data_IF_864981479342
#
_entry.id   IF_864981479342
#
_cell.length_a   1.000
_cell.length_b   1.000
_cell.length_c   1.000
_cell.angle_alpha   90.00
_cell.angle_beta   90.00
_cell.angle_gamma   90.00
#
_symmetry.space_group_name_H-M   'P 1'
#
loop_
_entity.id
_entity.type
_entity.pdbx_description
1 polymer ?
#
# COMPACT_ATOMS: atom_id res chain seq x y z
N UNK A 1 -7.14 -4.30 -7.46
CA UNK A 1 -6.57 -5.24 -6.35
C UNK A 1 -4.69 -4.84 -6.63
N UNK A 2 -4.20 -4.37 -5.77
CA UNK A 2 -3.05 -4.60 -5.48
C UNK A 2 -2.47 -5.52 -4.20
N UNK A 3 -1.68 -6.06 -5.30
CA UNK A 3 -0.66 -7.11 -4.33
C UNK A 3 0.50 -6.36 -3.17
N UNK A 4 0.64 -6.58 -1.93
CA UNK A 4 1.22 -5.63 -1.15
C UNK A 4 2.12 -6.51 -0.57
N UNK A 5 3.05 -5.92 -0.64
CA UNK A 5 4.42 -6.05 -0.15
C UNK A 5 4.67 -6.30 1.27
N UNK A 6 5.29 -7.32 2.25
CA UNK A 6 5.07 -7.08 3.51
C UNK A 6 6.48 -5.97 4.26
N UNK A 7 5.57 -4.73 3.91
CA UNK A 7 6.39 -3.24 4.78
C UNK A 7 6.65 -3.59 6.12
N UNK A 8 6.76 -4.27 6.67
CA UNK A 8 7.58 -4.60 8.05
C UNK A 8 8.71 -4.85 8.40
N UNK A 9 8.73 -5.49 7.49
CA UNK A 9 10.66 -5.85 6.95
C UNK A 9 11.21 -4.15 6.51
N UNK A 10 10.52 -3.72 5.61
CA UNK A 10 11.16 -2.92 4.82
C UNK A 10 11.58 -1.38 5.24
N UNK A 11 10.26 -0.92 5.75
CA UNK A 11 10.76 0.75 6.60
C UNK A 11 11.59 0.20 8.22
N UNK A 12 12.11 -0.50 8.34
CA UNK A 12 13.04 -0.91 9.35
C UNK A 12 14.56 -0.43 9.22
N UNK A 13 15.02 -0.23 7.92
CA UNK A 13 16.43 -0.28 7.51
C UNK A 13 16.87 1.14 6.76
N UNK A 14 15.86 1.76 6.95
CA UNK A 14 15.89 3.13 6.40
C UNK A 14 15.80 4.58 7.54
N UNK A 15 16.79 5.24 7.64
CA UNK A 15 16.86 5.90 9.13
C UNK A 15 16.41 7.15 8.80
N UNK A 16 14.97 7.65 9.75
CA UNK A 16 14.68 9.02 10.15
C UNK A 16 15.70 10.43 10.05
N UNK A 17 15.96 11.29 9.37
CA UNK A 17 17.06 12.33 9.59
C UNK A 17 16.99 13.18 11.27
N UNK A 18 15.99 12.71 11.66
CA UNK A 18 15.66 13.36 13.15
C UNK A 18 15.41 11.95 14.08
N UNK A 19 15.93 11.20 13.85
CA UNK A 19 15.57 10.21 14.82
C UNK A 19 16.79 10.16 15.57
N UNK A 20 16.59 10.50 16.83
CA UNK A 20 16.94 10.17 17.98
C UNK A 20 17.32 8.40 17.95
N UNK A 21 18.53 7.79 18.17
CA UNK A 21 18.87 6.41 18.12
C UNK A 21 17.35 5.93 18.95
N UNK A 22 17.27 5.18 17.38
CA UNK A 22 15.89 4.10 17.63
C UNK A 22 14.58 4.32 17.27
N UNK A 23 14.67 5.40 16.28
CA UNK A 23 13.29 4.99 15.24
C UNK A 23 13.37 5.08 14.03
N UNK A 24 12.93 4.04 13.35
CA UNK A 24 12.87 3.63 11.78
C UNK A 24 11.61 4.44 11.13
N UNK A 25 11.62 4.26 9.66
CA UNK A 25 10.34 4.86 8.77
C UNK A 25 8.99 4.33 9.45
N UNK A 26 8.92 2.83 9.76
CA UNK A 26 7.77 2.40 9.78
C UNK A 26 7.53 2.83 11.35
N UNK A 27 8.29 3.07 12.44
CA UNK A 27 7.56 3.86 13.48
C UNK A 27 7.29 5.14 13.41
N UNK A 28 7.79 5.64 12.69
CA UNK A 28 7.21 6.99 12.17
C UNK A 28 5.97 6.76 11.57
N UNK A 29 5.64 6.09 10.49
CA UNK A 29 4.69 6.34 9.82
C UNK A 29 3.32 5.65 10.35
N UNK A 30 3.80 4.60 11.03
CA UNK A 30 2.74 3.74 12.55
C UNK A 30 2.01 4.55 13.57
N UNK A 31 3.07 5.44 13.61
CA UNK A 31 2.44 6.56 15.09
C UNK A 31 1.60 7.61 14.07
N UNK A 32 2.05 8.37 13.42
CA UNK A 32 1.22 9.07 12.40
C UNK A 32 -0.53 8.63 11.67
N UNK A 33 -0.16 7.33 11.23
CA UNK A 33 -1.32 6.71 10.71
C UNK A 33 -1.78 6.14 12.26
N UNK A 34 -1.79 5.54 13.18
CA UNK A 34 -2.47 4.68 14.18
C UNK A 34 -3.20 6.31 15.13
N UNK A 35 -2.82 7.40 14.62
CA UNK A 35 -3.84 8.66 15.27
C UNK A 35 -4.97 8.86 14.24
N UNK A 36 -5.25 7.47 13.44
CA UNK A 36 -6.50 7.56 12.79
C UNK A 36 -7.06 6.06 12.75
N UNK A 37 -7.45 5.25 13.67
CA UNK A 37 -8.08 4.37 14.23
C UNK A 37 -7.51 2.78 13.34
N UNK A 38 -6.97 1.46 14.14
CA UNK A 38 -7.23 0.25 14.07
C UNK A 38 -6.30 -0.95 14.81
N UNK A 39 -7.18 -1.39 15.37
CA UNK A 39 -7.01 -2.53 16.14
C UNK A 39 -5.58 -4.09 15.97
N UNK A 40 -5.47 -3.77 14.74
CA UNK A 40 -4.46 -4.83 13.99
C UNK A 40 -2.83 -4.82 14.42
N UNK A 41 -2.72 -3.95 15.12
CA UNK A 41 -1.14 -3.51 15.13
C UNK A 41 -0.19 -2.83 14.52
N UNK A 42 -0.81 -3.11 13.08
CA UNK A 42 0.47 -2.63 11.84
C UNK A 42 -0.90 -1.37 11.09
N UNK A 43 0.33 -1.01 10.29
CA UNK A 43 -0.53 0.62 9.47
C UNK A 43 -0.95 -0.33 8.33
N UNK A 44 -2.97 0.05 7.95
CA UNK A 44 -3.62 0.00 6.70
C UNK A 44 -2.74 0.56 5.73
N UNK A 45 -2.78 -0.09 4.86
CA UNK A 45 -2.32 0.67 3.05
C UNK A 45 -3.33 0.70 2.75
N UNK A 46 -3.34 2.29 3.01
CA UNK A 46 -4.65 2.56 1.68
C UNK A 46 -4.64 2.00 0.21
N UNK A 47 -5.29 1.95 -0.09
CA UNK A 47 -5.90 1.87 -1.76
C UNK A 47 -5.20 2.99 -2.41
N UNK A 48 -4.85 2.54 -3.83
CA UNK A 48 -3.79 3.07 -4.66
C UNK A 48 -4.46 4.54 -4.92
N UNK A 49 -4.65 5.65 -5.24
CA UNK A 49 -5.32 6.62 -5.62
C UNK A 49 -5.90 6.09 -7.28
N UNK A 50 -7.37 6.96 -7.24
CA UNK A 50 -8.28 6.72 -8.30
C UNK A 50 -7.03 6.95 -9.62
N UNK A 51 -6.05 7.96 -9.63
CA UNK A 51 -5.62 8.76 -10.85
C UNK A 51 -4.11 8.99 -10.41
N UNK A 52 -3.35 8.74 -11.17
CA UNK A 52 -1.83 8.64 -10.91
C UNK A 52 -1.18 8.36 -12.45
N UNK A 53 0.39 8.47 -12.54
CA UNK A 53 1.44 7.67 -13.56
C UNK A 53 1.00 6.15 -13.08
N UNK A 54 0.89 5.57 -12.26
CA UNK A 54 0.69 4.21 -11.89
C UNK A 54 -0.78 3.40 -12.93
N UNK A 55 -1.50 4.59 -13.17
CA UNK A 55 -3.03 4.39 -13.83
C UNK A 55 -3.01 3.04 -14.60
N UNK A 56 -2.71 3.36 -15.93
CA UNK A 56 -2.27 2.26 -16.99
C UNK A 56 -1.51 1.26 -16.62
N UNK A 57 -0.50 1.13 -15.35
CA UNK A 57 -0.26 -0.03 -14.97
C UNK A 57 -1.39 -1.23 -14.37
N UNK A 58 -1.86 -0.19 -13.73
CA UNK A 58 -2.68 -1.01 -12.57
C UNK A 58 -4.40 -1.12 -13.40
N UNK A 59 -4.74 -0.59 -13.73
CA UNK A 59 -6.18 -0.27 -14.53
C UNK A 59 -6.60 -1.10 -15.83
N UNK A 60 -4.87 -0.84 -16.37
CA UNK A 60 -5.19 -1.66 -18.04
C UNK A 60 -4.04 -2.94 -17.77
N UNK A 61 -3.31 -2.60 -17.31
CA UNK A 61 -1.99 -3.96 -17.72
C UNK A 61 -2.29 -4.94 -16.54
N UNK A 62 -2.83 -4.54 -15.46
CA UNK A 62 -2.84 -5.64 -14.34
C UNK A 62 -1.33 -5.40 -13.40
N UNK A 63 -0.32 -4.95 -13.59
CA UNK A 63 0.77 -4.63 -12.63
C UNK A 63 0.84 -4.39 -11.71
N UNK A 64 0.76 -5.00 -10.48
CA UNK A 64 1.19 -4.41 -9.11
C UNK A 64 1.81 -3.30 -9.57
N UNK A 65 1.42 -2.26 -8.14
CA UNK A 65 1.91 -0.73 -8.52
C UNK A 65 2.03 -0.59 -6.89
N UNK A 66 3.05 0.49 -7.00
CA UNK A 66 3.48 1.15 -5.60
C UNK A 66 3.27 2.47 -5.68
N UNK A 67 2.78 3.11 -5.15
CA UNK A 67 2.93 4.83 -5.28
C UNK A 67 3.17 5.49 -3.58
N UNK A 68 4.27 6.16 -3.36
CA UNK A 68 4.87 6.45 -2.43
C UNK A 68 5.03 7.92 -2.24
N UNK A 69 4.56 8.69 -1.63
CA UNK A 69 3.98 10.10 -1.00
C UNK A 69 5.25 10.08 0.45
N UNK A 70 5.34 11.49 0.79
CA UNK A 70 4.88 11.97 1.96
C UNK A 70 4.26 13.01 2.18
N UNK A 71 2.94 13.00 3.31
CA UNK A 71 2.11 14.14 3.07
C UNK A 71 2.37 14.99 4.41
N UNK A 72 1.84 16.35 4.83
CA UNK A 72 1.47 16.47 5.90
C UNK A 72 -0.01 16.29 6.60
N UNK A 73 -0.13 16.05 8.03
CA UNK A 73 -1.66 15.96 8.38
C UNK A 73 -2.49 16.72 8.55
N UNK A 74 -1.57 18.01 8.08
CA UNK A 74 -2.51 19.90 8.57
C UNK A 74 -3.39 19.67 7.52
N UNK A 75 -2.81 19.50 6.03
CA UNK A 75 -3.97 19.51 4.88
C UNK A 75 -5.04 18.23 4.94
N UNK A 76 -6.10 18.69 4.91
CA UNK A 76 -7.36 17.65 5.17
C UNK A 76 -7.45 17.52 3.37
N UNK A 77 -6.41 18.32 2.55
CA UNK A 77 -7.13 18.38 1.16
C UNK A 77 -5.73 17.41 0.36
N UNK A 78 -6.63 16.03 -0.53
CA UNK A 78 -5.80 15.58 -1.32
C UNK A 78 -4.56 16.25 -2.08
N UNK A 79 -4.46 17.29 -2.11
CA UNK A 79 -3.24 17.94 -3.34
C UNK A 79 -2.66 19.23 -2.21
N UNK A 80 -1.56 19.80 -2.50
CA UNK A 80 -1.59 20.48 -2.05
C UNK A 80 -1.65 22.08 -2.52
N UNK A 81 -1.82 22.96 -1.88
CA UNK A 81 -2.42 24.69 -2.61
C UNK A 81 -2.22 24.53 -3.93
N UNK A 82 -0.59 24.50 -4.28
CA UNK A 82 0.10 24.94 -5.85
C UNK A 82 0.37 24.42 -6.85
N UNK A 83 -0.14 22.92 -6.23
CA UNK A 83 -0.20 21.90 -7.74
C UNK A 83 -1.26 22.57 -8.56
N UNK A 84 -0.63 22.23 -10.14
CA UNK A 84 -1.05 22.68 -11.26
C UNK A 84 -1.35 24.43 -11.38
N UNK A 85 -1.02 24.84 -10.60
CA UNK A 85 -0.85 26.88 -10.86
C UNK A 85 0.44 27.29 -10.88
N UNK A 86 0.62 28.38 -11.47
CA UNK A 86 2.01 28.92 -11.87
C UNK A 86 2.90 29.24 -10.61
N UNK A 87 2.49 28.65 -9.32
CA UNK A 87 2.75 29.01 -7.81
C UNK A 87 3.68 27.76 -7.56
N UNK A 88 3.63 26.77 -8.47
CA UNK A 88 4.46 25.04 -8.56
C UNK A 88 5.79 25.56 -9.13
N UNK A 89 6.39 26.33 -7.98
CA UNK A 89 8.06 26.67 -8.72
C UNK A 89 9.00 25.95 -7.66
N UNK A 90 10.36 26.06 -8.05
CA UNK A 90 11.40 25.47 -7.20
C UNK A 90 11.32 26.02 -5.52
N UNK A 91 11.09 27.60 -5.84
CA UNK A 91 11.21 28.27 -4.53
C UNK A 91 10.24 28.16 -3.56
N UNK A 92 8.68 27.31 -3.71
CA UNK A 92 8.15 26.96 -2.99
C UNK A 92 8.58 26.17 -1.89
N UNK A 93 9.28 25.09 -2.93
CA UNK A 93 10.01 23.45 -2.35
C UNK A 93 10.59 23.77 -1.43
N UNK A 94 12.31 24.64 -1.90
CA UNK A 94 13.40 24.79 -1.42
C UNK A 94 13.01 25.79 0.04
N UNK A 95 11.85 26.74 -0.11
CA UNK A 95 12.02 27.74 0.90
C UNK A 95 10.56 27.21 2.43
N UNK A 96 9.46 26.55 1.66
CA UNK A 96 8.46 25.98 2.72
C UNK A 96 7.79 24.58 2.48
N UNK A 97 8.44 24.12 1.87
CA UNK A 97 8.09 22.27 1.45
C UNK A 97 8.86 21.30 2.12
N UNK A 98 10.26 21.98 1.70
CA UNK A 98 11.23 20.53 1.85
C UNK A 98 12.53 21.84 2.59
N UNK A 99 12.68 22.51 3.06
CA UNK A 99 13.96 23.15 3.42
C UNK A 99 15.09 22.52 3.70
N UNK A 100 16.44 22.12 2.95
CA UNK A 100 17.16 21.41 2.85
C UNK A 100 17.18 20.11 2.87
N UNK A 101 16.15 19.84 1.78
CA UNK A 101 15.94 18.44 0.79
C UNK A 101 15.78 17.26 1.56
N UNK A 102 15.40 17.32 2.99
CA UNK A 102 14.95 16.28 4.02
C UNK A 102 14.27 15.26 4.04
N UNK A 103 13.32 15.54 3.12
CA UNK A 103 12.14 14.84 2.96
C UNK A 103 11.67 14.16 1.62
N UNK A 104 12.60 14.77 0.44
CA UNK A 104 12.80 14.45 -0.71
C UNK A 104 14.29 13.24 -0.94
N UNK A 105 15.18 13.33 0.10
CA UNK A 105 16.24 12.56 0.29
C UNK A 105 15.46 11.47 1.54
N UNK A 106 14.35 11.45 2.38
CA UNK A 106 13.82 10.41 2.78
C UNK A 106 12.82 9.60 1.62
N UNK A 107 12.05 10.10 0.71
CA UNK A 107 11.96 9.55 0.02
C UNK A 107 12.70 8.80 -1.35
N UNK A 108 13.73 8.99 -1.45
CA UNK A 108 14.85 8.92 -2.34
C UNK A 108 15.37 7.18 -1.60
N UNK A 109 15.63 7.60 -0.42
CA UNK A 109 16.43 5.94 0.33
C UNK A 109 15.32 5.48 0.61
N UNK A 110 14.33 5.54 0.41
CA UNK A 110 13.08 4.48 0.66
C UNK A 110 13.02 3.76 -0.39
N UNK A 111 12.43 4.21 -1.61
CA UNK A 111 12.16 3.66 -2.92
C UNK A 111 13.34 3.65 -3.21
N UNK A 112 14.98 3.76 -3.26
CA UNK A 112 15.63 2.71 -3.46
C UNK A 112 16.15 1.72 -2.93
N UNK A 113 15.49 1.20 -1.35
CA UNK A 113 15.59 0.21 -0.89
C UNK A 113 14.66 -0.85 -1.71
N UNK A 114 13.78 -0.31 -1.66
CA UNK A 114 11.89 -1.32 -2.47
C UNK A 114 12.44 -1.59 -3.81
N UNK A 115 13.10 -0.77 -4.28
CA UNK A 115 13.77 -1.27 -5.84
C UNK A 115 14.34 -2.18 -5.94
N UNK A 116 15.68 -1.74 -5.15
CA UNK A 116 16.91 -2.94 -4.61
C UNK A 116 16.50 -4.06 -4.55
N UNK A 117 15.70 -4.25 -3.15
CA UNK A 117 14.53 -5.41 -3.14
C UNK A 117 14.11 -6.34 -3.97
N UNK A 118 13.03 -5.69 -4.55
CA UNK A 118 12.68 -5.78 -5.51
C UNK A 118 13.03 -6.69 -7.11
N UNK A 119 14.52 -5.68 -6.76
CA UNK A 119 15.17 -6.16 -8.51
C UNK A 119 16.14 -7.42 -8.03
N UNK A 120 16.55 -7.79 -6.84
CA UNK A 120 17.15 -8.77 -6.43
C UNK A 120 16.72 -9.98 -5.77
N UNK A 121 15.32 -9.83 -5.67
CA UNK A 121 14.48 -10.75 -5.11
C UNK A 121 14.55 -11.81 -6.07
N UNK A 122 14.96 -13.45 -5.67
CA UNK A 122 14.57 -14.67 -6.06
C UNK A 122 13.34 -14.83 -6.21
N UNK A 123 12.54 -14.81 -4.94
CA UNK A 123 11.07 -15.33 -5.11
C UNK A 123 10.81 -13.47 -4.47
N UNK A 124 9.58 -12.77 -5.74
CA UNK A 124 8.96 -11.83 -5.27
C UNK A 124 8.69 -11.61 -3.89
N UNK A 125 8.68 -10.35 -3.05
CA UNK A 125 8.21 -10.59 -1.97
C UNK A 125 6.65 -10.26 -1.58
N UNK A 126 5.73 -10.80 -2.29
CA UNK A 126 4.88 -10.40 -2.72
C UNK A 126 3.96 -11.32 -1.36
N UNK A 127 2.40 -9.97 -0.42
CA UNK A 127 1.92 -10.92 0.35
C UNK A 127 0.44 -11.38 -0.06
N UNK A 128 0.81 -12.33 -0.58
CA UNK A 128 -0.47 -13.23 -1.15
C UNK A 128 -1.56 -13.39 0.23
N UNK A 129 -1.77 -13.77 1.20
CA UNK A 129 -2.25 -14.15 2.81
C UNK A 129 -2.96 -12.14 2.65
N UNK A 130 -2.75 -11.40 2.28
CA UNK A 130 -3.00 -10.33 2.55
C UNK A 130 -4.39 -10.14 1.36
N UNK A 131 -3.99 -10.23 0.19
CA UNK A 131 -4.78 -10.50 -1.28
C UNK A 131 -5.85 -11.32 -0.68
N UNK A 132 -5.65 -12.04 -0.03
CA UNK A 132 -6.77 -13.43 0.32
C UNK A 132 -7.77 -12.88 0.84
N UNK A 133 -7.30 -12.19 2.35
CA UNK A 133 -7.84 -11.49 3.42
C UNK A 133 -8.50 -10.08 2.95
N UNK A 134 -7.94 -9.14 2.09
CA UNK A 134 -8.28 -8.60 1.23
C UNK A 134 -10.06 -8.89 0.72
N UNK A 135 -9.79 -9.49 -0.57
CA UNK A 135 -10.79 -10.06 -1.38
C UNK A 135 -12.30 -10.60 -0.58
N UNK A 136 -11.73 -11.07 0.86
CA UNK A 136 -13.02 -11.89 1.63
C UNK A 136 -13.33 -10.60 2.72
N UNK A 137 -12.91 -9.57 2.69
CA UNK A 137 -13.42 -8.20 3.56
C UNK A 137 -14.31 -7.69 2.18
N UNK A 138 -13.72 -7.54 1.17
CA UNK A 138 -14.15 -6.50 0.63
C UNK A 138 -15.78 -7.13 0.01
N UNK A 139 -15.69 -8.48 -0.04
CA UNK A 139 -16.83 -9.38 -0.17
C UNK A 139 -17.89 -9.13 0.66
N UNK A 140 -17.19 -9.30 2.08
CA UNK A 140 -18.19 -9.21 3.21
C UNK A 140 -18.64 -7.51 2.90
N UNK A 141 -18.19 -6.87 3.03
CA UNK A 141 -18.60 -5.12 2.92
C UNK A 141 -19.55 -5.22 1.90
N UNK A 142 -19.54 -5.48 0.59
CA UNK A 142 -20.22 -5.60 -0.18
C UNK A 142 -21.31 -6.49 -0.17
N UNK A 143 -21.42 -7.28 0.38
CA UNK A 143 -22.64 -8.35 0.80
C UNK A 143 -23.38 -7.70 2.20
N UNK A 144 -23.09 -6.86 3.00
CA UNK A 144 -23.59 -6.32 3.84
C UNK A 144 -24.45 -4.97 3.37
N UNK A 145 -23.40 -3.96 2.83
CA UNK A 145 -23.74 -2.80 2.72
C UNK A 145 -24.94 -2.39 1.69
N UNK A 146 -25.29 -3.46 0.52
CA UNK A 146 -25.96 -3.66 -0.17
C UNK A 146 -27.45 -4.36 0.18
N UNK A 147 -27.27 -5.10 1.28
CA UNK A 147 -28.27 -6.22 1.52
C UNK A 147 -29.34 -5.76 0.74
N UNK A 148 -30.28 -5.04 1.54
CA UNK A 148 -32.03 -4.49 0.98
C UNK A 148 -32.06 -4.33 -0.26
N UNK A 149 -31.16 -4.37 -0.97
CA UNK A 149 -31.02 -3.96 -2.35
C UNK A 149 -31.17 -4.83 -2.94
N UNK A 150 -30.24 -6.11 -3.05
CA UNK A 150 -29.70 -7.30 -3.38
C UNK A 150 -31.04 -8.08 -3.07
N UNK A 151 -31.64 -8.16 -1.62
CA UNK A 151 -32.81 -8.92 -1.40
C UNK A 151 -34.01 -8.42 -2.01
N UNK A 152 -34.25 -7.48 -2.45
CA UNK A 152 -35.22 -6.60 -2.88
C UNK A 152 -35.31 -7.09 -4.62
N UNK A 153 -34.25 -7.24 -4.83
CA UNK A 153 -33.96 -7.76 -6.36
C UNK A 153 -33.84 -8.81 -6.68
N UNK A 154 -33.60 -9.91 -5.49
CA UNK A 154 -33.54 -11.11 -5.91
C UNK A 154 -32.20 -11.95 -6.24
N UNK A 155 -30.98 -10.92 -5.89
CA UNK A 155 -29.84 -10.87 -6.59
C UNK A 155 -29.18 -11.47 -5.65
N UNK A 156 -28.04 -12.67 -6.30
CA UNK A 156 -27.65 -14.17 -4.97
C UNK A 156 -26.15 -13.92 -5.62
N UNK A 157 -25.40 -13.40 -4.62
CA UNK A 157 -23.92 -13.53 -4.74
C UNK A 157 -23.42 -15.45 -4.55
N UNK A 158 -23.97 -16.33 -4.89
CA UNK A 158 -23.25 -17.65 -4.52
C UNK A 158 -21.90 -18.01 -5.31
N UNK A 159 -22.43 -17.61 -6.66
CA UNK A 159 -21.06 -18.01 -7.51
C UNK A 159 -19.86 -17.20 -7.22
N UNK A 160 -19.71 -15.74 -6.68
CA UNK A 160 -19.22 -14.57 -5.96
C UNK A 160 -18.13 -15.13 -5.14
N UNK A 161 -19.42 -15.48 -3.60
CA UNK A 161 -18.97 -16.66 -2.69
C UNK A 161 -18.27 -17.42 -2.80
N UNK A 162 -18.75 -18.67 -3.77
CA UNK A 162 -18.06 -19.35 -4.24
C UNK A 162 -15.88 -19.54 -5.11
N UNK A 163 -16.26 -18.45 -5.47
CA UNK A 163 -15.23 -17.67 -6.52
C UNK A 163 -13.63 -17.20 -5.18
N UNK A 164 -14.48 -16.45 -4.12
CA UNK A 164 -13.71 -16.32 -3.73
C UNK A 164 -13.45 -16.97 -2.91
N UNK A 165 -13.77 -18.15 -1.96
CA UNK A 165 -13.50 -19.20 -1.23
C UNK A 165 -12.38 -19.73 -2.03
N UNK A 166 -12.82 -20.01 -3.25
CA UNK A 166 -11.76 -21.14 -4.35
C UNK A 166 -10.68 -20.25 -4.17
N UNK A 167 -10.78 -19.31 -4.24
CA UNK A 167 -8.94 -18.08 -4.73
C UNK A 167 -8.63 -18.28 -3.35
N UNK A 168 -9.26 -18.28 -2.30
CA UNK A 168 -8.61 -18.67 -0.85
C UNK A 168 -8.01 -19.89 -0.50
N UNK A 169 -8.42 -20.70 -1.06
CA UNK A 169 -7.86 -22.28 -1.04
C UNK A 169 -6.95 -22.37 -2.08
N UNK A 170 -6.96 -21.80 -2.59
CA UNK A 170 -6.31 -21.91 -3.78
C UNK A 170 -4.61 -21.21 -3.97
N UNK A 171 -4.88 -20.18 -3.25
CA UNK A 171 -3.93 -19.10 -2.72
C UNK A 171 -3.12 -19.95 -1.38
N UNK A 172 -3.52 -20.77 -0.26
CA UNK A 172 -2.85 -20.92 0.56
C UNK A 172 -2.54 -22.59 0.19
N UNK A 173 -3.08 -22.90 -1.14
CA UNK A 173 -2.13 -24.11 -1.56
C UNK A 173 -1.13 -24.15 -1.88
N UNK A 174 -0.94 -22.92 -3.17
CA UNK A 174 0.65 -22.23 -3.61
C UNK A 174 0.99 -21.77 -2.92
N UNK A 175 0.62 -20.94 -1.59
CA UNK A 175 1.66 -20.63 -0.60
C UNK A 175 2.44 -22.12 0.16
N UNK A 176 1.43 -22.80 0.16
CA UNK A 176 2.42 -24.51 0.98
C UNK A 176 3.25 -24.78 -0.28
N UNK A 177 3.50 -24.42 -1.44
CA UNK A 177 4.02 -25.51 -2.14
C UNK A 177 5.48 -23.90 -2.49
N UNK A 178 5.23 -23.21 -2.19
CA UNK A 178 5.81 -22.07 -2.00
C UNK A 178 7.25 -22.20 -1.41
N UNK A 179 6.71 -22.54 0.38
CA UNK A 179 7.63 -22.82 1.46
C UNK A 179 8.51 -24.24 1.09
N UNK A 180 8.41 -24.88 -0.30
CA UNK A 180 9.00 -26.11 -0.61
C UNK A 180 9.78 -25.88 -1.89
N UNK A 181 9.65 -24.70 -1.97
CA UNK A 181 10.86 -24.22 -3.20
C UNK A 181 12.47 -24.27 -3.19
N UNK A 182 13.35 -25.25 -3.31
CA UNK A 182 14.98 -25.31 -2.81
C UNK A 182 15.21 -23.53 -4.00
N UNK A 183 15.25 -23.08 -2.79
CA UNK A 183 15.92 -21.82 -3.40
C UNK A 183 17.74 -21.77 -3.98
N UNK A 184 18.04 -22.84 -4.25
CA UNK A 184 19.35 -22.92 -4.50
C UNK A 184 19.83 -22.08 -4.94
N UNK A 185 21.01 -20.80 -4.82
CA UNK A 185 21.59 -19.53 -5.72
C UNK A 185 22.93 -20.30 -5.99
#
# INVERSE_FOLDING_TARGET
MGLTPPLHGYASVAHHPSAQRGKNYYNAWYTDLHAAAGESGQPDLPMLRKTGGFTPFVQLAGIPSLDVAFGNNASKGLYFPALGTSYDVFELADKFIDPGYRVHRMCRELLIALLWQWSEAVLLPYDLKELGARLNLEFNELSTRHKDVLDKNSIRFDSLSHAVKLFTANLNHFEGELTRVDLKK
#
